data_IF_260063951914
#
_entry.id   IF_260063951914
#
_cell.length_a   1.000
_cell.length_b   1.000
_cell.length_c   1.000
_cell.angle_alpha   90.00
_cell.angle_beta   90.00
_cell.angle_gamma   90.00
#
_symmetry.space_group_name_H-M   'P 1'
#
loop_
_entity.id
_entity.type
_entity.pdbx_description
1 polymer ?
#
# COMPACT_ATOMS: atom_id res chain seq x y z
N UNK A 1 9.42 13.00 12.32
CA UNK A 1 10.10 12.42 11.80
C UNK A 1 11.32 12.59 11.14
N UNK A 2 12.19 11.46 11.38
CA UNK A 2 13.74 11.75 10.92
C UNK A 2 13.48 11.81 9.09
N UNK A 3 14.57 12.86 9.04
CA UNK A 3 14.52 12.79 7.05
C UNK A 3 15.39 11.45 6.28
N UNK A 4 15.58 10.75 6.87
CA UNK A 4 16.13 9.46 6.58
C UNK A 4 14.84 8.40 6.57
N UNK A 5 13.88 8.37 7.46
CA UNK A 5 12.87 7.35 6.96
C UNK A 5 12.11 7.93 5.30
N UNK A 6 11.92 9.20 5.83
CA UNK A 6 11.33 9.90 4.52
C UNK A 6 11.78 9.76 3.23
N UNK A 7 13.26 10.04 3.12
CA UNK A 7 13.82 9.80 2.40
C UNK A 7 13.39 8.34 2.12
N UNK A 8 13.58 7.29 2.25
CA UNK A 8 13.71 5.76 2.11
C UNK A 8 12.26 5.63 1.56
N UNK A 9 11.68 5.90 2.11
CA UNK A 9 9.86 5.92 1.62
C UNK A 9 9.93 6.28 0.40
N UNK A 10 10.32 7.57 -0.23
CA UNK A 10 10.06 8.03 -1.24
C UNK A 10 10.94 7.59 -2.38
N UNK A 11 11.99 6.98 -1.86
CA UNK A 11 12.90 5.64 -2.89
C UNK A 11 12.34 4.63 -3.49
N UNK A 12 11.75 3.83 -2.32
CA UNK A 12 11.17 2.61 -2.56
C UNK A 12 9.44 3.00 -3.11
N UNK A 13 9.13 4.17 -2.82
CA UNK A 13 8.13 4.36 -3.54
C UNK A 13 7.90 4.45 -4.71
N UNK A 14 9.21 5.50 -5.02
CA UNK A 14 9.41 5.92 -6.50
C UNK A 14 9.84 4.86 -7.39
N UNK A 15 10.38 3.85 -7.30
CA UNK A 15 10.86 2.40 -7.28
C UNK A 15 9.96 1.86 -7.82
N UNK A 16 9.23 1.55 -7.21
CA UNK A 16 7.58 0.55 -7.29
C UNK A 16 6.59 1.19 -8.32
N UNK A 17 6.68 2.60 -8.10
CA UNK A 17 5.55 3.47 -8.82
C UNK A 17 5.80 3.81 -10.08
N UNK A 18 7.38 4.28 -10.18
CA UNK A 18 8.33 4.15 -11.74
C UNK A 18 7.61 4.11 -12.84
N UNK A 19 7.10 2.39 -12.89
CA UNK A 19 6.21 2.01 -14.37
C UNK A 19 4.89 2.32 -14.41
N UNK A 20 4.70 3.24 -13.40
CA UNK A 20 2.96 3.48 -13.37
C UNK A 20 2.58 5.03 -12.85
N UNK A 21 4.13 6.02 -12.83
CA UNK A 21 4.38 7.20 -12.74
C UNK A 21 3.06 7.94 -13.33
N UNK A 22 2.77 7.83 -14.68
CA UNK A 22 2.19 8.45 -15.53
C UNK A 22 0.30 8.70 -14.95
N UNK A 23 0.39 7.47 -14.49
CA UNK A 23 -1.22 7.40 -13.94
C UNK A 23 -1.47 7.34 -12.61
N UNK A 24 -0.43 7.94 -11.91
CA UNK A 24 -0.45 8.44 -10.32
C UNK A 24 -0.79 9.51 -10.27
N UNK A 25 -1.53 10.01 -9.90
CA UNK A 25 -1.80 11.35 -9.36
C UNK A 25 -1.44 12.62 -7.57
N UNK A 26 -1.18 11.67 -7.15
CA UNK A 26 -0.85 11.86 -5.36
C UNK A 26 -0.57 10.20 -5.05
N UNK A 27 0.48 10.56 -3.77
CA UNK A 27 0.91 9.42 -3.01
C UNK A 27 0.42 10.20 -1.94
N UNK A 28 -0.16 9.80 -0.90
CA UNK A 28 0.10 10.28 0.89
C UNK A 28 0.49 8.89 1.63
N UNK A 29 1.50 9.30 2.27
CA UNK A 29 2.45 8.26 3.40
C UNK A 29 1.85 8.76 4.58
N UNK A 30 1.51 8.01 5.71
CA UNK A 30 1.12 8.17 7.21
C UNK A 30 2.08 7.55 8.12
N UNK A 31 2.93 7.18 8.71
CA UNK A 31 3.63 6.91 9.68
C UNK A 31 3.05 6.94 11.06
N UNK A 32 2.66 6.34 11.89
CA UNK A 32 2.58 6.42 13.35
C UNK A 32 2.78 5.09 14.23
N UNK A 33 2.93 5.59 15.67
CA UNK A 33 3.11 4.64 16.36
C UNK A 33 1.69 4.36 17.30
N UNK A 34 1.20 3.47 17.35
CA UNK A 34 -0.34 2.75 17.79
C UNK A 34 0.07 3.09 19.66
N UNK A 35 1.00 2.99 20.15
CA UNK A 35 1.18 2.71 21.62
C UNK A 35 0.73 4.27 22.53
N UNK A 36 -0.16 4.15 23.06
CA UNK A 36 0.74 5.05 24.45
C UNK A 36 1.87 4.59 25.32
N UNK A 37 1.49 5.29 26.72
CA UNK A 37 2.52 4.40 27.65
C UNK A 37 3.23 3.21 28.15
N UNK A 38 2.40 2.25 27.55
CA UNK A 38 2.54 0.62 28.00
C UNK A 38 3.42 0.26 27.26
N UNK A 39 4.42 0.87 26.16
CA UNK A 39 5.12 0.07 25.11
C UNK A 39 4.58 -0.78 24.04
N UNK A 40 3.69 -0.72 23.58
CA UNK A 40 3.95 -1.70 22.18
C UNK A 40 4.96 -1.17 21.78
N UNK A 41 5.23 -2.00 20.67
CA UNK A 41 6.02 -1.92 19.58
C UNK A 41 5.36 -2.23 18.04
N UNK A 42 4.22 -1.68 18.03
CA UNK A 42 3.58 -1.80 16.80
C UNK A 42 3.35 -0.40 16.39
N UNK A 43 4.29 -0.10 15.45
CA UNK A 43 4.33 1.25 14.54
C UNK A 43 3.90 0.84 13.30
N UNK A 44 2.73 2.08 12.76
CA UNK A 44 1.95 1.46 11.27
C UNK A 44 2.45 2.76 10.35
N UNK A 45 2.28 1.86 9.17
CA UNK A 45 2.44 2.32 8.18
C UNK A 45 1.01 2.45 7.06
N UNK A 46 0.78 3.81 6.72
CA UNK A 46 -0.46 3.74 5.58
C UNK A 46 0.04 4.26 4.40
N UNK A 47 -0.31 4.08 3.17
CA UNK A 47 -0.21 4.46 1.77
C UNK A 47 -1.35 4.54 1.15
N UNK A 48 -1.45 5.80 0.89
CA UNK A 48 -2.61 6.20 0.21
C UNK A 48 -2.17 6.43 -1.64
N UNK A 49 -2.87 6.12 -2.61
CA UNK A 49 -2.50 6.14 -3.72
C UNK A 49 -3.38 6.69 -4.62
N UNK A 50 -3.31 7.43 -4.95
CA UNK A 50 -4.31 8.60 -5.79
C UNK A 50 -4.15 8.31 -7.21
N UNK A 51 -4.90 7.73 -8.38
CA UNK A 51 -4.80 7.13 -9.81
C UNK A 51 -5.84 8.33 -10.14
N UNK A 52 -5.36 8.36 -11.54
CA UNK A 52 -6.03 9.31 -12.60
C UNK A 52 -7.11 8.28 -12.75
N UNK A 53 -7.73 6.97 -13.39
CA UNK A 53 -8.51 6.73 -14.27
C UNK A 53 -8.61 5.63 -13.22
N UNK A 54 -8.21 5.31 -11.97
CA UNK A 54 -8.75 4.36 -10.98
C UNK A 54 -8.88 4.82 -9.53
N UNK A 55 -9.66 3.94 -8.32
CA UNK A 55 -9.99 4.34 -7.43
C UNK A 55 -8.83 4.34 -6.53
N UNK A 56 -8.69 5.47 -5.65
CA UNK A 56 -7.72 5.43 -4.39
C UNK A 56 -7.20 3.99 -4.01
N UNK A 57 -6.47 3.89 -3.86
CA UNK A 57 -5.62 2.57 -3.28
C UNK A 57 -5.17 2.70 -2.21
N UNK A 58 -5.91 2.23 -0.82
CA UNK A 58 -5.29 2.22 0.76
C UNK A 58 -4.66 0.87 1.32
N UNK A 59 -3.14 1.41 1.59
CA UNK A 59 -2.31 -0.06 2.23
C UNK A 59 -2.03 0.63 3.67
N UNK A 60 -2.22 -0.51 4.49
CA UNK A 60 -2.15 0.13 5.72
C UNK A 60 -1.25 -1.40 6.24
N UNK A 61 -0.24 -0.93 6.74
CA UNK A 61 0.82 -2.58 7.40
C UNK A 61 1.32 -1.85 9.04
N UNK A 62 1.64 -2.80 9.44
CA UNK A 62 1.32 -2.84 10.99
C UNK A 62 2.42 -3.92 11.43
N UNK A 63 3.65 -3.61 12.05
CA UNK A 63 4.67 -4.06 12.46
C UNK A 63 5.87 -3.60 13.46
N UNK A 64 6.94 -4.55 13.84
CA UNK A 64 7.64 -4.03 15.27
C UNK A 64 8.84 -2.67 14.49
N UNK A 65 8.89 -2.93 13.30
CA UNK A 65 10.30 -1.95 13.15
C UNK A 65 9.72 -1.38 11.66
N UNK A 66 9.65 -0.05 11.53
CA UNK A 66 9.07 0.69 10.72
C UNK A 66 9.79 0.43 9.20
N UNK A 67 11.46 0.51 9.28
CA UNK A 67 11.89 0.13 8.06
C UNK A 67 11.75 -1.35 7.17
N UNK A 68 11.09 -2.53 7.94
CA UNK A 68 10.38 -3.61 7.38
C UNK A 68 8.71 -3.34 6.75
N UNK A 69 8.35 -2.22 7.81
CA UNK A 69 6.61 -2.15 7.83
C UNK A 69 6.60 -1.51 6.44
N UNK A 70 7.67 -0.64 6.15
CA UNK A 70 7.92 0.27 4.95
C UNK A 70 8.16 -0.88 3.71
N UNK A 71 8.89 -1.70 3.54
CA UNK A 71 9.06 -2.37 2.41
C UNK A 71 7.96 -3.30 2.40
N UNK A 72 7.20 -3.46 3.21
CA UNK A 72 6.22 -4.39 2.87
C UNK A 72 5.01 -4.00 2.28
N UNK A 73 4.49 -2.52 3.10
CA UNK A 73 3.77 -1.61 2.48
C UNK A 73 4.35 -1.48 1.15
N UNK A 74 5.20 -0.74 0.92
CA UNK A 74 5.72 -0.45 -1.05
C UNK A 74 5.48 -1.43 -1.61
N UNK A 75 6.04 -2.67 -0.90
CA UNK A 75 5.78 -4.45 -1.82
C UNK A 75 4.53 -4.30 -2.15
N UNK A 76 3.53 -4.25 -1.58
CA UNK A 76 2.31 -4.66 -1.78
C UNK A 76 1.53 -3.33 -2.51
N UNK A 77 1.91 -1.73 -2.46
CA UNK A 77 1.01 -0.89 -3.12
C UNK A 77 1.63 -1.17 -4.72
N UNK A 78 2.83 -1.85 -4.78
CA UNK A 78 3.23 -2.09 -6.80
C UNK A 78 2.46 -3.21 -6.94
N UNK A 79 1.64 -4.27 -5.91
CA UNK A 79 1.02 -4.96 -6.62
C UNK A 79 -0.69 -4.55 -6.56
N UNK A 80 -1.35 -3.97 -5.62
CA UNK A 80 -3.01 -3.25 -5.43
C UNK A 80 -2.51 -2.34 -6.67
N UNK A 81 -1.47 -1.31 -6.91
CA UNK A 81 -1.98 -0.31 -8.16
C UNK A 81 -2.26 -1.70 -9.23
N UNK A 82 -0.84 -1.97 -9.83
CA UNK A 82 -1.03 -2.89 -11.20
C UNK A 82 -2.68 -3.91 -11.16
N UNK A 83 -3.04 -4.16 -9.97
CA UNK A 83 -4.53 -4.93 -9.93
C UNK A 83 -5.30 -3.90 -10.25
N UNK A 84 -5.31 -2.78 -9.81
CA UNK A 84 -6.19 -1.47 -9.75
C UNK A 84 -6.28 -1.36 -11.35
N UNK A 85 -5.13 -1.19 -11.72
CA UNK A 85 -5.09 -0.62 -13.65
C UNK A 85 -5.36 -1.41 -14.38
N UNK A 86 -5.38 -2.94 -13.88
CA UNK A 86 -5.78 -4.38 -14.77
C UNK A 86 -7.29 -4.03 -14.60
N UNK A 87 -8.10 -4.06 -13.66
CA UNK A 87 -9.10 -3.73 -13.25
C UNK A 87 -10.12 -2.92 -14.23
N UNK A 88 -9.21 -1.66 -14.24
CA UNK A 88 -9.85 -0.42 -15.19
C UNK A 88 -9.54 -0.53 -16.47
N UNK A 89 -8.68 -1.81 -17.09
CA UNK A 89 -8.99 -2.19 -18.52
C UNK A 89 -9.94 -2.99 -18.55
N UNK A 90 -10.18 -4.08 -17.72
CA UNK A 90 -11.16 -5.48 -17.57
C UNK A 90 -12.76 -4.44 -17.50
N UNK A 91 -13.16 -3.72 -16.64
CA UNK A 91 -13.88 -2.82 -16.59
C UNK A 91 -14.30 -1.83 -17.69
N UNK A 92 -13.51 -1.45 -18.53
CA UNK A 92 -13.69 -0.58 -19.78
C UNK A 92 -14.34 -1.77 -20.68
N UNK A 93 -13.78 -2.91 -20.77
CA UNK A 93 -13.97 -3.98 -21.39
C UNK A 93 -15.68 -4.48 -21.26
N UNK A 94 -15.90 -4.45 -20.14
CA UNK A 94 -17.32 -4.71 -19.80
C UNK A 94 -18.41 -3.76 -20.05
N UNK A 95 -17.98 -2.69 -19.29
CA UNK A 95 -18.64 -1.26 -19.83
C UNK A 95 -19.13 -1.34 -21.49
N UNK A 96 -18.61 -1.36 -22.28
CA UNK A 96 -18.53 -1.34 -23.07
C UNK A 96 -19.66 -2.68 -23.30
N UNK A 97 -19.58 -3.47 -22.78
CA UNK A 97 -21.08 -4.70 -22.65
C UNK A 97 -22.17 -4.88 -22.21
N UNK A 98 -22.19 -3.24 -21.39
CA UNK A 98 -23.36 -2.90 -20.70
C UNK A 98 -23.49 -3.67 -19.40
N UNK A 99 -22.30 -4.00 -18.88
CA UNK A 99 -22.59 -4.76 -17.37
C UNK A 99 -21.72 -3.97 -16.22
N UNK A 100 -22.59 -3.58 -15.58
CA UNK A 100 -21.95 -2.74 -13.92
C UNK A 100 -21.21 -3.06 -13.22
N UNK A 101 -19.86 -1.87 -13.28
CA UNK A 101 -18.91 -2.87 -12.64
C UNK A 101 -19.09 -2.74 -11.38
N UNK A 102 -18.60 -3.88 -10.58
CA UNK A 102 -18.66 -4.40 -8.56
C UNK A 102 -17.97 -2.98 -8.64
N UNK A 103 -18.83 -2.00 -7.42
CA UNK A 103 -18.46 -1.36 -6.32
C UNK A 103 -17.38 -2.25 -5.94
N UNK A 104 -16.01 -1.45 -5.68
CA UNK A 104 -15.35 -2.09 -4.98
C UNK A 104 -14.92 -0.66 -3.64
N UNK A 105 -15.18 -1.89 -2.56
CA UNK A 105 -14.71 -1.23 -1.40
C UNK A 105 -13.73 -2.21 -1.23
N UNK A 106 -12.47 -1.26 -1.14
CA UNK A 106 -11.27 -2.15 -0.76
C UNK A 106 -11.07 -1.77 0.76
N UNK A 107 -11.57 -2.39 1.79
CA UNK A 107 -11.54 -2.09 3.22
C UNK A 107 -9.93 -2.51 3.48
N UNK A 108 -9.38 -2.38 4.63
CA UNK A 108 -8.16 -2.56 5.16
C UNK A 108 -7.81 -4.17 4.62
N UNK A 109 -7.05 -4.12 4.51
CA UNK A 109 -6.37 -5.50 4.49
C UNK A 109 -5.94 -6.07 5.77
N UNK A 110 -6.91 -6.72 6.36
CA UNK A 110 -6.54 -7.40 7.34
C UNK A 110 -4.86 -8.22 7.03
N UNK A 111 -4.13 -7.76 7.87
CA UNK A 111 -2.62 -8.06 7.70
C UNK A 111 -2.90 -9.75 8.21
N UNK A 112 -2.78 -10.58 7.33
CA UNK A 112 -2.54 -11.82 7.93
C UNK A 112 -1.34 -11.99 8.90
N UNK A 113 -1.40 -12.16 9.40
CA UNK A 113 0.04 -12.88 10.55
C UNK A 113 0.75 -14.05 9.83
N UNK A 114 2.18 -13.47 9.06
CA UNK A 114 3.15 -14.30 8.68
C UNK A 114 4.10 -14.64 9.80
N UNK A 115 3.61 -15.56 10.88
CA UNK A 115 4.52 -16.20 11.87
C UNK A 115 5.72 -16.55 10.81
N UNK A 116 7.42 -15.94 11.09
CA UNK A 116 8.04 -16.56 10.35
C UNK A 116 9.03 -17.45 11.24
N UNK A 117 9.38 -18.62 11.44
CA UNK A 117 10.01 -19.85 12.04
C UNK A 117 10.89 -19.38 12.95
N UNK A 118 10.67 -19.08 13.90
CA UNK A 118 12.00 -19.45 14.79
C UNK A 118 12.74 -20.82 14.11
N UNK A 119 14.16 -20.55 13.20
CA UNK A 119 15.37 -21.34 13.36
C UNK A 119 16.50 -20.91 14.09
N UNK A 120 17.00 -21.45 14.82
CA UNK A 120 17.92 -21.65 15.50
C UNK A 120 18.32 -23.14 16.49
N UNK A 121 20.06 -23.96 16.37
CA UNK A 121 20.50 -23.96 15.16
C UNK A 121 19.88 -25.97 15.01
#
# INVERSE_FOLDING_TARGET
>A
MTDALAEHVRRRLSFVLTRHSDRIKRVGVRLGDENGPRGGADKFCRIQVYLLDAPVAVIEDIGVDLYAVIDNAAQRVGRVVVKHLDRTHANRKIAHLGLRPARTRYGPVESGRSGQADRAP
#
